data_IF_080636932339
#
_entry.id   IF_080636932339
#
_cell.length_a   1.000
_cell.length_b   1.000
_cell.length_c   1.000
_cell.angle_alpha   90.00
_cell.angle_beta   90.00
_cell.angle_gamma   90.00
#
_symmetry.space_group_name_H-M   'P 1'
#
loop_
_entity.id
_entity.type
_entity.pdbx_description
1 polymer ?
#
# COMPACT_ATOMS: atom_id res chain seq x y z
N UNK A 1 -6.63 14.78 23.27
CA UNK A 1 -6.73 14.13 21.64
C UNK A 1 -5.71 14.98 21.10
N UNK A 2 -6.07 15.07 19.64
CA UNK A 2 -6.26 13.85 18.58
C UNK A 2 -5.76 12.44 18.10
N UNK A 3 -6.49 11.80 17.91
CA UNK A 3 -6.35 10.69 17.07
C UNK A 3 -5.79 11.46 15.31
N UNK A 4 -4.68 11.82 15.18
CA UNK A 4 -4.22 11.40 13.73
C UNK A 4 -4.26 10.63 12.66
N UNK A 5 -5.84 10.12 12.54
CA UNK A 5 -5.71 9.24 11.46
C UNK A 5 -5.78 9.60 10.47
N UNK A 6 -5.58 10.86 9.60
CA UNK A 6 -5.58 11.69 8.21
C UNK A 6 -4.42 11.59 7.35
N UNK A 7 -3.10 11.15 8.09
CA UNK A 7 -1.85 11.05 6.98
C UNK A 7 -1.13 10.16 6.94
N UNK A 8 -1.08 8.70 7.25
CA UNK A 8 -0.23 7.53 7.33
C UNK A 8 -0.76 6.23 7.28
N UNK A 9 -2.04 6.24 6.48
CA UNK A 9 -2.33 4.80 5.66
C UNK A 9 -3.16 4.86 4.08
N UNK A 10 -2.80 4.22 3.17
CA UNK A 10 -3.62 4.46 2.05
C UNK A 10 -3.67 2.67 1.67
N UNK A 11 -4.40 2.84 0.32
CA UNK A 11 -4.77 1.75 -0.35
C UNK A 11 -4.24 1.29 -1.28
N UNK A 12 -3.31 0.46 -1.89
CA UNK A 12 -2.98 0.30 -3.07
C UNK A 12 -4.27 -0.59 -4.32
N UNK A 13 -4.35 -0.25 -5.30
CA UNK A 13 -5.27 -0.88 -6.13
C UNK A 13 -4.22 -0.78 -7.63
N UNK A 14 -4.20 -2.31 -8.17
CA UNK A 14 -3.76 -2.85 -9.16
C UNK A 14 -4.82 -3.26 -10.27
N UNK A 15 -4.22 -2.74 -11.59
CA UNK A 15 -5.20 -3.14 -12.84
C UNK A 15 -3.75 -3.89 -13.93
N UNK A 16 -4.22 -4.79 -14.21
CA UNK A 16 -3.50 -5.72 -15.51
C UNK A 16 -4.17 -5.44 -16.69
N UNK A 17 -3.56 -5.08 -17.74
CA UNK A 17 -4.01 -5.28 -19.07
C UNK A 17 -3.96 -6.67 -19.35
N UNK A 18 -4.58 -6.92 -20.41
CA UNK A 18 -5.96 -6.58 -21.42
C UNK A 18 -7.37 -5.91 -20.73
N UNK A 19 -7.80 -7.49 -19.67
CA UNK A 19 -8.87 -6.63 -18.63
C UNK A 19 -8.95 -6.39 -17.85
N UNK A 20 -9.66 -5.15 -17.37
CA UNK A 20 -9.72 -3.81 -16.43
C UNK A 20 -9.99 -3.72 -15.12
N UNK A 21 -9.91 -5.72 -14.43
CA UNK A 21 -10.48 -5.54 -13.30
C UNK A 21 -9.28 -4.82 -12.71
N UNK A 22 -10.09 -3.89 -11.67
CA UNK A 22 -9.11 -2.89 -10.31
C UNK A 22 -9.19 -3.85 -9.32
N UNK A 23 -8.26 -4.44 -9.15
CA UNK A 23 -7.88 -5.19 -7.67
C UNK A 23 -7.41 -4.42 -6.45
N UNK A 24 -8.29 -4.30 -5.19
CA UNK A 24 -7.59 -4.04 -4.29
C UNK A 24 -6.45 -4.86 -3.22
N UNK A 25 -5.43 -4.23 -3.57
CA UNK A 25 -4.23 -5.45 -2.89
C UNK A 25 -3.76 -5.35 -1.72
N UNK A 26 -4.24 -7.10 -1.18
CA UNK A 26 -4.05 -7.20 0.57
C UNK A 26 -2.83 -6.69 1.06
N UNK A 27 -2.72 -5.96 1.80
CA UNK A 27 -1.00 -5.92 3.07
C UNK A 27 -0.67 -7.24 3.46
N UNK A 28 0.23 -8.21 2.82
CA UNK A 28 0.89 -9.16 3.76
C UNK A 28 1.44 -9.12 4.63
N UNK A 29 1.86 -7.57 4.84
CA UNK A 29 3.01 -7.34 6.08
C UNK A 29 2.15 -7.81 7.55
N UNK A 30 0.76 -7.45 7.25
CA UNK A 30 -0.03 -7.45 8.26
C UNK A 30 -1.27 -7.60 8.28
N UNK A 31 -1.86 -8.46 8.58
CA UNK A 31 -3.05 -9.58 8.32
C UNK A 31 -4.74 -8.80 9.03
N UNK A 32 -3.61 -7.91 9.86
CA UNK A 32 -5.39 -6.90 10.85
C UNK A 32 -5.08 -5.58 10.25
N UNK A 33 -4.03 -5.03 9.41
CA UNK A 33 -4.29 -4.06 8.72
C UNK A 33 -5.66 -4.11 7.42
N UNK A 34 -5.70 -5.29 6.77
CA UNK A 34 -6.03 -6.03 5.90
C UNK A 34 -6.05 -5.27 4.22
N UNK A 35 -6.65 -4.90 3.71
CA UNK A 35 -6.10 -3.71 2.41
C UNK A 35 -5.42 -2.62 2.89
N UNK A 36 -4.95 -2.26 4.18
CA UNK A 36 -4.17 -0.77 4.13
C UNK A 36 -2.72 -0.64 4.41
N UNK A 37 -2.21 -0.04 4.18
CA UNK A 37 -0.62 0.19 3.79
C UNK A 37 -0.46 1.38 5.21
N UNK A 38 1.16 1.27 5.66
CA UNK A 38 1.72 2.46 5.98
C UNK A 38 3.54 2.15 5.70
N UNK A 39 3.55 3.29 5.54
CA UNK A 39 5.36 3.89 5.04
C UNK A 39 5.88 4.52 6.32
N UNK A 40 5.32 4.42 7.53
CA UNK A 40 5.81 5.06 8.54
C UNK A 40 6.84 4.21 9.51
N UNK A 41 8.00 4.34 9.63
CA UNK A 41 9.18 3.62 9.66
C UNK A 41 9.56 2.64 8.99
N UNK A 42 9.13 2.45 7.66
CA UNK A 42 9.50 1.14 7.04
C UNK A 42 10.26 2.35 5.78
N UNK A 43 11.08 0.98 5.47
CA UNK A 43 12.13 1.29 4.02
C UNK A 43 11.32 1.03 2.83
N UNK A 44 10.66 -0.10 2.60
CA UNK A 44 10.28 -0.79 1.69
C UNK A 44 8.61 -1.24 1.92
N UNK A 45 8.18 -1.27 0.86
CA UNK A 45 7.11 -1.15 0.70
C UNK A 45 6.27 -3.05 0.13
N UNK A 46 6.05 -3.81 0.41
CA UNK A 46 6.00 -5.10 0.98
C UNK A 46 4.47 -5.15 -0.18
N UNK A 47 3.85 -5.53 -1.05
CA UNK A 47 2.78 -5.65 -1.94
C UNK A 47 2.73 -7.31 -1.71
N UNK A 48 2.03 -8.16 -2.46
CA UNK A 48 1.32 -9.96 -2.83
C UNK A 48 2.54 -10.11 -3.61
N UNK A 49 2.80 -9.29 -4.97
CA UNK A 49 3.38 -9.53 -5.83
C UNK A 49 4.77 -8.73 -6.15
N UNK A 50 4.66 -7.81 -5.77
CA UNK A 50 6.20 -7.13 -5.65
C UNK A 50 6.66 -6.21 -4.19
N UNK A 51 7.93 -6.08 -4.25
CA UNK A 51 8.48 -4.91 -3.17
C UNK A 51 9.29 -4.08 -3.61
N UNK A 52 8.77 -2.80 -3.31
CA UNK A 52 9.40 -1.57 -3.39
C UNK A 52 10.27 -1.37 -2.56
N UNK A 53 11.27 -0.47 -2.68
CA UNK A 53 12.26 0.65 -2.23
C UNK A 53 11.23 1.48 -2.14
N UNK A 54 11.08 2.34 -0.57
CA UNK A 54 10.16 3.89 -0.61
C UNK A 54 11.18 4.73 -1.70
N UNK A 55 12.33 4.50 -2.19
CA UNK A 55 13.33 5.47 -3.44
C UNK A 55 12.07 5.11 -4.55
N UNK A 56 12.04 4.42 -4.58
CA UNK A 56 11.26 3.87 -6.30
C UNK A 56 9.77 4.37 -6.35
N UNK A 57 9.27 4.68 -4.86
CA UNK A 57 7.81 5.58 -5.21
C UNK A 57 7.78 6.66 -5.83
N UNK A 58 7.17 6.97 -7.04
CA UNK A 58 6.86 8.10 -7.24
C UNK A 58 5.94 8.90 -6.51
N UNK A 59 6.16 9.91 -6.25
CA UNK A 59 5.59 11.53 -5.82
C UNK A 59 4.97 11.97 -6.44
N UNK A 60 3.68 12.64 -6.86
CA UNK A 60 3.66 13.51 -8.03
C UNK A 60 2.84 14.78 -7.09
#
# INVERSE_FOLDING_TARGET
EPYDFSRERFRLAQSYMPAQQTQILINPNNKELGVWYSLKGKDELITPEWDFSINQLRSF
#
